data_IF_168357958918
#
_entry.id   IF_168357958918
#
_cell.length_a   1.000
_cell.length_b   1.000
_cell.length_c   1.000
_cell.angle_alpha   90.00
_cell.angle_beta   90.00
_cell.angle_gamma   90.00
#
_symmetry.space_group_name_H-M   'P 1'
#
loop_
_entity.id
_entity.type
_entity.pdbx_description
1 polymer ?
#
# COMPACT_ATOMS: atom_id res chain seq x y z
N UNK A 1 -13.00 -23.29 2.47
CA UNK A 1 -14.30 -22.95 3.61
C UNK A 1 -14.48 -21.98 2.34
N UNK A 2 -15.87 -21.29 1.87
CA UNK A 2 -15.89 -20.35 1.44
C UNK A 2 -15.98 -19.01 2.62
N UNK A 3 -15.53 -17.52 2.34
CA UNK A 3 -15.45 -16.56 3.23
C UNK A 3 -16.30 -15.55 2.55
N UNK A 4 -17.12 -14.48 3.30
CA UNK A 4 -18.38 -13.45 2.95
C UNK A 4 -17.81 -12.81 3.90
N UNK A 5 -18.51 -11.21 3.11
CA UNK A 5 -17.86 -10.33 3.86
C UNK A 5 -18.47 -9.21 3.09
N UNK A 6 -18.53 -7.85 3.85
CA UNK A 6 -18.44 -6.67 2.86
C UNK A 6 -17.46 -5.87 2.90
N UNK A 7 -18.03 -4.94 1.43
CA UNK A 7 -16.46 -3.87 1.10
C UNK A 7 -16.23 -2.80 2.20
N UNK A 8 -15.35 -2.96 2.80
CA UNK A 8 -15.34 -2.18 3.67
C UNK A 8 -16.03 -1.87 5.20
N UNK A 9 -16.01 -0.67 5.84
CA UNK A 9 -16.92 -1.23 6.98
C UNK A 9 -18.33 -1.06 7.16
N UNK A 10 -19.22 -1.89 7.37
CA UNK A 10 -20.28 -2.05 7.31
C UNK A 10 -20.89 -0.43 7.75
N UNK A 11 -22.60 -0.16 7.03
CA UNK A 11 -22.91 1.10 7.60
C UNK A 11 -23.72 0.77 8.69
N UNK A 12 -23.96 -0.45 9.32
CA UNK A 12 -24.61 -0.55 10.59
C UNK A 12 -23.28 -0.06 12.12
N UNK A 13 -22.25 -0.32 11.50
CA UNK A 13 -21.10 0.05 12.28
C UNK A 13 -21.33 1.48 12.79
N UNK A 14 -21.29 1.22 14.71
CA UNK A 14 -21.29 3.04 15.11
C UNK A 14 -19.94 3.24 15.49
N UNK A 15 -18.88 2.81 15.17
CA UNK A 15 -17.65 2.62 15.29
C UNK A 15 -17.27 2.77 13.76
N UNK A 16 -16.31 4.30 13.23
CA UNK A 16 -15.99 4.28 11.90
C UNK A 16 -14.42 4.30 11.58
N UNK A 17 -14.30 3.41 12.42
CA UNK A 17 -12.57 2.81 12.16
C UNK A 17 -12.37 1.43 11.64
N UNK A 18 -11.20 0.91 10.91
CA UNK A 18 -11.24 -0.19 10.47
C UNK A 18 -11.19 -1.39 11.75
N UNK A 19 -10.60 -0.69 12.99
CA UNK A 19 -11.07 -1.63 14.27
C UNK A 19 -12.72 -2.34 14.73
N UNK A 20 -13.30 -1.12 14.88
CA UNK A 20 -14.42 -1.26 14.68
C UNK A 20 -15.33 -2.18 13.92
N UNK A 21 -14.87 -1.78 12.20
CA UNK A 21 -15.27 -2.99 11.14
C UNK A 21 -15.25 -4.09 11.42
N UNK A 22 -13.61 -4.18 11.87
CA UNK A 22 -13.18 -5.61 11.85
C UNK A 22 -14.51 -6.65 13.03
N UNK A 23 -14.78 -6.15 14.25
CA UNK A 23 -15.46 -6.33 15.42
C UNK A 23 -16.65 -6.47 15.05
N UNK A 24 -17.70 -5.44 14.00
CA UNK A 24 -18.91 -5.43 13.81
C UNK A 24 -19.11 -6.84 12.47
N UNK A 25 -17.96 -6.64 11.61
CA UNK A 25 -18.72 -7.97 10.32
C UNK A 25 -18.11 -9.15 11.25
N UNK A 26 -16.95 -9.73 12.35
CA UNK A 26 -17.00 -10.98 12.96
C UNK A 26 -18.79 -11.04 14.17
N UNK A 27 -19.54 -10.12 14.27
CA UNK A 27 -20.56 -10.03 15.41
C UNK A 27 -21.66 -10.04 14.08
N UNK A 28 -21.77 -9.70 13.25
CA UNK A 28 -22.47 -10.03 11.66
C UNK A 28 -22.40 -11.62 11.53
N UNK A 29 -21.78 -12.34 12.08
CA UNK A 29 -21.26 -14.25 11.60
C UNK A 29 -20.95 -13.98 10.10
N UNK A 30 -19.80 -13.10 9.75
CA UNK A 30 -19.24 -12.72 8.63
C UNK A 30 -17.92 -13.09 8.56
N UNK A 31 -17.15 -13.48 7.52
CA UNK A 31 -15.76 -14.07 7.66
C UNK A 31 -14.66 -13.47 6.64
N UNK A 32 -15.35 -12.73 6.21
CA UNK A 32 -14.07 -11.44 5.03
C UNK A 32 -14.69 -10.41 5.38
N UNK A 33 -13.52 -9.03 4.98
CA UNK A 33 -14.03 -7.80 5.03
C UNK A 33 -12.61 -6.97 3.62
N UNK A 34 -12.97 -6.38 2.84
CA UNK A 34 -11.96 -5.34 2.12
C UNK A 34 -12.26 -3.80 2.80
N UNK A 35 -10.54 -3.83 2.97
CA UNK A 35 -10.34 -2.83 3.58
C UNK A 35 -9.62 -2.01 2.24
N UNK A 36 -10.33 -0.38 2.74
CA UNK A 36 -10.53 0.59 1.13
C UNK A 36 -9.24 1.36 1.57
N UNK A 37 -8.16 0.95 0.73
CA UNK A 37 -7.31 2.13 0.22
C UNK A 37 -7.14 2.65 -0.36
N UNK A 38 -8.02 4.51 0.67
CA UNK A 38 -8.59 5.22 -0.58
C UNK A 38 -7.72 6.97 0.54
N UNK A 39 -7.92 8.09 -0.51
CA UNK A 39 -7.31 9.06 0.37
C UNK A 39 -5.73 8.84 0.91
N UNK A 40 -4.85 8.49 -0.30
CA UNK A 40 -3.74 8.71 -0.23
C UNK A 40 -3.28 9.57 -0.55
N UNK A 41 -2.22 9.99 0.70
CA UNK A 41 -1.20 11.75 0.79
C UNK A 41 0.25 10.80 0.84
N UNK A 42 0.92 11.20 0.21
CA UNK A 42 2.58 11.21 -0.20
C UNK A 42 3.47 12.27 0.62
N UNK A 43 3.91 12.30 1.44
CA UNK A 43 4.64 13.41 1.69
C UNK A 43 6.24 12.80 2.09
N UNK A 44 7.02 14.18 1.30
CA UNK A 44 8.40 14.01 1.97
C UNK A 44 9.46 14.79 3.14
N UNK A 45 10.05 14.39 3.72
CA UNK A 45 10.74 15.24 4.82
C UNK A 45 12.31 14.52 4.58
N UNK A 46 13.33 14.98 5.66
CA UNK A 46 14.42 15.11 5.72
C UNK A 46 14.21 13.68 7.25
N UNK A 47 14.91 12.98 7.71
CA UNK A 47 15.19 12.19 8.74
C UNK A 47 15.78 13.20 9.75
N UNK A 48 15.24 12.79 10.74
CA UNK A 48 15.40 13.87 12.13
C UNK A 48 16.42 13.53 12.57
N UNK A 49 17.43 13.85 13.26
CA UNK A 49 18.66 13.64 14.26
C UNK A 49 18.01 11.94 15.30
N UNK A 50 16.78 12.01 15.79
CA UNK A 50 16.34 10.62 16.56
C UNK A 50 15.97 9.53 15.85
N UNK A 51 15.99 9.66 14.82
CA UNK A 51 15.21 8.62 13.79
C UNK A 51 16.67 7.44 13.21
N UNK A 52 17.93 9.03 13.15
CA UNK A 52 19.19 8.02 12.40
C UNK A 52 19.39 6.51 13.15
N UNK A 53 19.92 5.18 12.83
CA UNK A 53 20.05 4.32 13.33
C UNK A 53 19.07 3.45 13.57
N UNK A 54 17.65 3.68 13.43
CA UNK A 54 16.27 3.22 13.51
C UNK A 54 16.16 2.57 11.92
N UNK A 55 15.06 1.57 11.85
CA UNK A 55 14.46 1.35 10.65
C UNK A 55 13.31 1.81 10.19
N UNK A 56 12.99 2.41 9.17
CA UNK A 56 11.54 3.07 8.70
C UNK A 56 10.17 2.27 9.18
N UNK A 57 10.34 0.95 9.68
CA UNK A 57 8.92 -0.20 10.08
C UNK A 57 8.95 0.54 11.80
N UNK A 58 10.09 0.98 11.92
CA UNK A 58 10.15 0.84 13.70
C UNK A 58 9.90 2.57 14.71
N UNK A 59 9.51 3.31 13.19
CA UNK A 59 9.10 4.48 13.19
C UNK A 59 7.51 4.62 13.71
N UNK A 60 7.48 5.08 15.50
CA UNK A 60 5.98 5.26 15.36
C UNK A 60 5.35 6.60 14.79
N UNK A 61 4.01 6.38 14.61
CA UNK A 61 2.95 7.52 14.21
C UNK A 61 3.36 8.12 12.58
N UNK A 62 4.26 7.22 11.70
CA UNK A 62 4.58 7.49 10.46
C UNK A 62 4.73 6.29 9.78
N UNK A 63 3.74 5.75 8.75
CA UNK A 63 4.32 5.15 7.70
C UNK A 63 5.36 5.70 6.64
N UNK A 64 6.58 4.93 7.00
CA UNK A 64 7.81 5.41 6.12
C UNK A 64 7.81 4.17 5.10
N UNK A 65 7.55 4.60 3.43
CA UNK A 65 7.36 3.85 2.46
C UNK A 65 8.46 3.42 1.82
N UNK A 66 9.37 4.80 2.03
CA UNK A 66 10.24 4.63 1.13
C UNK A 66 11.33 5.45 1.71
N UNK A 67 13.33 5.35 1.89
CA UNK A 67 14.46 5.79 2.03
C UNK A 67 14.69 5.99 0.89
N UNK A 68 14.88 7.71 0.67
CA UNK A 68 15.24 8.31 -0.87
C UNK A 68 16.64 8.39 -0.11
N UNK A 69 17.91 7.57 -0.75
CA UNK A 69 18.45 8.50 -0.55
C UNK A 69 19.79 9.05 -1.22
N UNK A 70 20.67 9.93 -1.19
CA UNK A 70 21.23 11.25 -1.75
C UNK A 70 22.59 10.64 -2.98
N UNK A 71 22.08 10.21 -3.88
CA UNK A 71 23.53 10.19 -5.34
C UNK A 71 23.78 11.16 -6.12
N UNK A 72 25.50 11.14 -6.08
CA UNK A 72 25.69 12.05 -7.48
C UNK A 72 25.12 11.80 -8.48
N UNK A 73 24.36 12.69 -9.08
CA UNK A 73 23.88 12.64 -10.50
C UNK A 73 24.97 13.15 -11.55
N UNK A 74 24.94 12.18 -12.78
CA UNK A 74 25.62 11.77 -13.89
C UNK A 74 26.06 13.37 -14.38
N UNK A 75 25.47 14.46 -14.07
CA UNK A 75 25.87 16.04 -14.28
C UNK A 75 26.11 16.95 -13.37
N UNK A 76 26.29 16.53 -12.10
CA UNK A 76 26.60 17.25 -11.10
C UNK A 76 25.57 18.34 -10.21
N UNK A 77 24.95 17.72 -9.94
CA UNK A 77 23.16 17.25 -9.05
C UNK A 77 23.37 16.52 -8.21
N UNK A 78 22.41 16.68 -7.12
CA UNK A 78 22.03 15.86 -5.79
C UNK A 78 20.49 14.76 -6.46
N UNK A 79 20.66 13.84 -6.52
CA UNK A 79 19.75 12.96 -7.18
C UNK A 79 19.14 12.09 -6.33
N UNK A 80 17.81 12.26 -5.75
CA UNK A 80 17.36 11.22 -4.71
C UNK A 80 16.40 9.83 -5.00
N UNK A 81 17.08 8.70 -4.76
CA UNK A 81 16.60 7.46 -5.54
C UNK A 81 16.02 6.75 -4.30
N UNK A 82 14.76 6.18 -4.78
CA UNK A 82 14.11 5.24 -3.55
C UNK A 82 14.78 4.30 -3.60
N UNK A 83 14.53 3.71 -2.25
CA UNK A 83 15.21 2.10 -1.54
C UNK A 83 14.26 1.94 -0.91
N UNK A 84 13.71 0.61 -1.29
CA UNK A 84 12.69 0.22 -1.03
C UNK A 84 13.37 -1.14 -0.03
N UNK A 85 14.12 -0.36 0.71
CA UNK A 85 15.29 -0.79 2.31
C UNK A 85 14.07 -0.67 3.44
N UNK A 86 13.23 -1.26 3.87
CA UNK A 86 12.11 -0.89 4.72
C UNK A 86 12.97 -1.52 6.16
N UNK A 87 14.12 -2.54 6.19
CA UNK A 87 14.94 -2.90 7.37
C UNK A 87 16.25 -2.37 7.18
N UNK A 88 16.33 -1.48 6.27
CA UNK A 88 17.47 -0.56 6.66
C UNK A 88 17.67 0.27 7.45
N UNK A 89 18.74 0.38 8.40
CA UNK A 89 18.49 1.68 9.01
C UNK A 89 18.50 3.14 8.28
N UNK A 90 17.82 4.05 8.63
CA UNK A 90 17.73 5.54 8.54
C UNK A 90 19.18 6.41 8.90
N UNK A 91 19.86 6.61 7.72
CA UNK A 91 21.00 7.48 7.59
C UNK A 91 20.95 9.17 7.78
N UNK A 92 21.66 9.75 8.19
CA UNK A 92 21.91 10.96 8.20
C UNK A 92 21.72 11.62 6.67
N UNK A 93 21.03 12.42 6.77
CA UNK A 93 20.90 13.39 5.08
C UNK A 93 19.78 12.85 4.50
N UNK A 94 19.25 11.30 4.96
CA UNK A 94 18.08 10.22 3.97
C UNK A 94 17.01 11.49 4.00
N UNK A 95 15.94 10.83 2.93
CA UNK A 95 14.85 11.44 3.01
C UNK A 95 13.98 10.52 3.21
N UNK A 96 12.75 10.88 4.25
CA UNK A 96 12.01 9.89 4.26
C UNK A 96 10.65 10.23 3.24
N UNK A 97 10.19 8.97 2.48
CA UNK A 97 8.62 9.39 2.08
C UNK A 97 7.64 8.14 2.54
N UNK A 98 6.86 9.11 3.34
CA UNK A 98 5.96 8.93 4.29
C UNK A 98 4.50 8.85 3.25
N UNK A 99 3.78 7.53 3.51
CA UNK A 99 2.51 7.47 3.30
C UNK A 99 1.51 7.80 4.53
N UNK A 100 0.48 8.69 4.55
CA UNK A 100 -1.00 9.09 5.01
C UNK A 100 -1.86 8.52 4.30
N UNK A 101 -2.20 7.64 5.22
CA UNK A 101 -3.94 6.35 4.37
C UNK A 101 -4.95 6.64 5.89
N UNK A 102 -6.01 6.32 5.28
CA UNK A 102 -7.64 6.14 6.96
C UNK A 102 -7.14 4.87 7.31
N UNK A 103 -6.34 3.76 7.06
CA UNK A 103 -6.22 2.12 7.91
C UNK A 103 -5.11 2.37 8.75
N UNK A 104 -4.09 3.39 9.38
CA UNK A 104 -3.38 3.17 10.33
C UNK A 104 -1.96 3.81 9.97
N UNK A 105 -1.79 4.53 11.31
CA UNK A 105 -0.62 5.56 11.12
C UNK A 105 0.70 5.27 11.06
N UNK A 106 1.00 3.93 11.26
CA UNK A 106 2.17 3.14 11.63
C UNK A 106 2.19 1.54 11.39
N UNK A 107 3.79 1.48 11.53
CA UNK A 107 3.28 -0.22 11.00
C UNK A 107 3.26 -1.14 12.38
N UNK A 108 2.88 -0.68 13.32
CA UNK A 108 2.38 -1.33 14.45
C UNK A 108 1.28 -1.22 14.77
N UNK A 109 0.01 -0.06 14.15
CA UNK A 109 -1.18 -0.20 14.09
C UNK A 109 -1.43 -1.00 13.14
N UNK A 110 -1.16 -1.03 12.09
CA UNK A 110 -1.27 -2.27 10.99
C UNK A 110 -1.25 -3.76 11.38
N UNK A 111 -0.37 -4.29 11.90
CA UNK A 111 -0.13 -5.28 12.69
C UNK A 111 -0.85 -5.58 13.89
N UNK A 112 -1.11 -4.65 14.60
CA UNK A 112 -2.08 -4.97 15.33
C UNK A 112 -3.83 -5.27 14.94
N UNK A 113 -3.94 -4.37 13.67
CA UNK A 113 -5.27 -4.52 13.11
C UNK A 113 -5.35 -6.01 12.36
N UNK A 114 -4.40 -6.34 11.92
CA UNK A 114 -4.33 -7.76 11.20
C UNK A 114 -5.03 -9.15 12.37
N UNK A 115 -3.68 -8.57 13.58
CA UNK A 115 -3.93 -9.49 14.43
C UNK A 115 -5.27 -9.73 14.98
N UNK A 116 -5.78 -8.71 15.07
CA UNK A 116 -7.22 -8.34 15.80
C UNK A 116 -8.19 -9.35 14.53
N UNK A 117 -7.95 -9.02 13.03
CA UNK A 117 -8.44 -10.20 12.11
C UNK A 117 -8.43 -11.54 12.22
N UNK A 118 -7.04 -11.79 12.35
CA UNK A 118 -7.10 -13.01 12.40
C UNK A 118 -7.16 -13.93 13.76
N UNK A 119 -7.23 -13.38 14.86
CA UNK A 119 -7.92 -13.79 16.44
C UNK A 119 -9.83 -13.99 16.18
N UNK A 120 -10.60 -12.74 15.19
CA UNK A 120 -11.43 -13.33 14.77
C UNK A 120 -12.02 -14.02 13.63
N UNK A 121 -10.76 -14.37 13.42
CA UNK A 121 -11.16 -15.30 11.90
C UNK A 121 -11.61 -15.07 10.97
N UNK A 122 -11.25 -13.06 10.98
CA UNK A 122 -11.68 -12.52 9.63
C UNK A 122 -10.16 -12.72 8.30
N UNK A 123 -11.03 -12.79 6.88
CA UNK A 123 -9.82 -12.80 6.22
C UNK A 123 -10.38 -11.24 5.42
N UNK A 124 -9.04 -10.63 5.53
CA UNK A 124 -9.22 -9.13 4.54
C UNK A 124 -8.32 -9.20 3.54
N UNK A 125 -8.98 -8.24 2.85
CA UNK A 125 -8.39 -8.19 1.56
C UNK A 125 -8.44 -6.48 0.96
N UNK A 126 -7.71 -5.63 0.55
CA UNK A 126 -7.35 -4.43 0.87
C UNK A 126 -7.88 -3.73 -0.95
N UNK A 127 -8.46 -2.64 -1.01
CA UNK A 127 -8.63 -2.37 -2.28
C UNK A 127 -8.33 -1.20 -2.63
N UNK A 128 -7.20 -0.93 -4.15
CA UNK A 128 -6.65 0.31 -4.44
C UNK A 128 -8.00 1.76 -4.59
N UNK A 129 -7.51 2.93 -4.89
CA UNK A 129 -8.49 3.57 -5.07
C UNK A 129 -9.73 3.31 -6.13
N UNK A 130 -10.57 4.11 -6.29
CA UNK A 130 -11.26 3.41 -7.70
C UNK A 130 -10.95 4.63 -9.09
N UNK A 131 -10.33 5.58 -9.00
CA UNK A 131 -10.03 6.24 -10.11
C UNK A 131 -8.23 5.64 -10.36
N UNK A 132 -8.33 4.26 -11.23
CA UNK A 132 -7.04 4.09 -11.62
C UNK A 132 -7.14 4.25 -12.66
N UNK A 133 -5.95 4.47 -13.61
CA UNK A 133 -5.73 4.35 -14.86
C UNK A 133 -4.13 4.59 -14.77
N UNK A 134 -3.91 2.62 -15.68
CA UNK A 134 -2.66 2.42 -15.66
C UNK A 134 -2.06 2.90 -17.17
N UNK A 135 -3.45 3.26 -17.76
CA UNK A 135 -2.84 3.76 -19.32
C UNK A 135 -2.73 5.19 -19.64
N UNK A 136 -3.66 5.85 -18.53
CA UNK A 136 -3.61 7.11 -18.54
C UNK A 136 -2.19 8.03 -19.04
N UNK A 137 -2.42 8.98 -18.81
CA UNK A 137 -0.83 9.78 -19.22
C UNK A 137 -0.18 9.80 -17.82
N UNK A 138 1.51 10.25 -18.12
CA UNK A 138 2.88 9.41 -17.16
C UNK A 138 2.13 10.11 -16.11
N UNK A 139 1.83 10.92 -15.49
CA UNK A 139 1.71 11.14 -14.39
C UNK A 139 0.50 10.40 -13.19
N UNK A 140 -0.49 9.95 -14.01
CA UNK A 140 -1.46 9.47 -13.41
C UNK A 140 -1.26 7.60 -13.25
N UNK A 141 -0.26 7.43 -14.73
CA UNK A 141 -0.17 5.70 -14.79
C UNK A 141 1.19 5.55 -13.50
N UNK A 142 2.02 6.64 -13.48
CA UNK A 142 2.79 6.43 -12.18
C UNK A 142 2.15 6.94 -10.92
N UNK A 143 1.00 7.68 -10.41
CA UNK A 143 0.61 7.50 -9.30
C UNK A 143 -0.23 6.38 -9.11
N UNK A 144 -0.61 5.27 -9.99
CA UNK A 144 -1.56 4.58 -10.12
C UNK A 144 -0.44 3.25 -9.56
N UNK A 145 0.91 3.07 -10.05
CA UNK A 145 1.94 2.07 -9.65
C UNK A 145 1.76 2.23 -9.04
N UNK A 146 2.19 3.68 -8.20
CA UNK A 146 3.03 4.07 -6.42
C UNK A 146 1.49 3.30 -5.82
N UNK A 147 0.35 3.54 -6.43
CA UNK A 147 -1.11 3.24 -5.42
C UNK A 147 -1.04 1.26 -5.23
N UNK A 148 -0.72 0.92 -5.96
CA UNK A 148 -0.45 -0.63 -6.15
C UNK A 148 0.44 -1.08 -5.26
N UNK A 149 2.00 -0.90 -5.40
CA UNK A 149 2.55 -0.79 -4.70
C UNK A 149 2.61 -0.59 -3.26
N UNK A 150 2.08 0.77 -2.49
CA UNK A 150 1.51 0.82 -1.32
C UNK A 150 0.56 0.25 -0.63
N UNK A 151 -0.22 -0.20 -1.57
CA UNK A 151 -1.36 -0.92 -1.36
C UNK A 151 -1.18 -2.30 -1.12
N UNK A 152 -0.09 -2.69 -1.80
CA UNK A 152 0.83 -3.86 -1.53
C UNK A 152 1.55 -4.30 -0.24
N UNK A 153 1.99 -2.97 -0.03
CA UNK A 153 2.56 -2.73 1.32
C UNK A 153 2.05 -2.88 2.68
N UNK A 154 0.68 -2.14 2.72
CA UNK A 154 -0.35 -2.35 3.49
C UNK A 154 -0.91 -3.59 3.63
N UNK A 155 -1.54 -4.19 2.46
CA UNK A 155 -1.92 -5.54 2.81
C UNK A 155 -0.86 -6.40 3.32
N UNK A 156 0.16 -6.83 2.90
CA UNK A 156 0.86 -7.37 3.68
C UNK A 156 1.15 -6.96 5.17
N UNK A 157 1.24 -5.92 5.82
CA UNK A 157 1.26 -5.64 6.85
C UNK A 157 -0.21 -6.39 8.15
N UNK A 158 -1.23 -5.60 7.22
CA UNK A 158 -2.12 -6.14 7.84
C UNK A 158 -2.89 -7.75 7.50
N UNK A 159 -1.82 -9.04 6.98
CA UNK A 159 -1.89 -9.81 6.70
C UNK A 159 -3.01 -10.16 5.69
N UNK A 160 -3.43 -9.25 5.08
CA UNK A 160 -4.64 -8.89 4.01
C UNK A 160 -4.28 -10.19 2.64
N UNK A 161 -4.66 -11.15 2.43
CA UNK A 161 -4.39 -12.41 1.14
C UNK A 161 -4.38 -12.06 0.01
N UNK A 162 -5.35 -10.65 -0.32
CA UNK A 162 -5.32 -10.11 -1.67
C UNK A 162 -5.60 -8.14 -1.86
N UNK A 163 -4.76 -7.93 -2.61
CA UNK A 163 -4.80 -6.95 -3.03
C UNK A 163 -5.69 -6.58 -4.26
N UNK A 164 -6.80 -6.29 -4.08
CA UNK A 164 -7.74 -5.93 -6.04
C UNK A 164 -7.10 -4.33 -6.19
N UNK A 165 -7.26 -4.32 -7.10
CA UNK A 165 -6.88 -3.02 -7.53
C UNK A 165 -7.96 -3.38 -9.26
N UNK A 166 -8.45 -2.13 -10.16
CA UNK A 166 -8.92 -1.51 -11.15
C UNK A 166 -7.40 -1.50 -12.01
N UNK A 167 -7.52 -1.50 -13.35
CA UNK A 167 -6.42 -1.43 -14.37
C UNK A 167 -6.74 0.43 -14.92
N UNK A 168 -8.07 0.45 -15.41
CA UNK A 168 -8.25 1.75 -16.02
C UNK A 168 -8.41 1.21 -17.38
N UNK A 169 -8.49 2.78 -18.39
CA UNK A 169 -9.44 2.36 -19.75
C UNK A 169 -8.42 1.64 -20.38
N UNK A 170 -8.69 1.68 -21.66
CA UNK A 170 -8.31 1.27 -23.27
C UNK A 170 -7.92 2.32 -23.90
N UNK A 171 -7.85 3.42 -23.58
CA UNK A 171 -8.19 4.87 -24.36
C UNK A 171 -8.14 4.42 -26.31
N UNK A 172 -7.29 5.32 -26.80
CA UNK A 172 -7.17 5.09 -28.09
C UNK A 172 -6.08 3.73 -28.44
N UNK A 173 -5.92 2.85 -27.55
CA UNK A 173 -5.38 1.45 -27.93
C UNK A 173 -6.16 0.55 -28.49
N UNK A 174 -5.79 -0.40 -29.65
CA UNK A 174 -6.64 -1.24 -29.91
C UNK A 174 -6.71 -2.68 -28.07
N UNK A 175 -7.24 -3.34 -28.10
CA UNK A 175 -7.46 -4.55 -27.18
C UNK A 175 -5.94 -5.38 -26.88
N UNK A 176 -5.60 -5.61 -27.50
CA UNK A 176 -4.38 -6.08 -27.75
C UNK A 176 -3.10 -5.77 -27.56
N UNK A 177 -3.36 -4.32 -28.16
CA UNK A 177 -2.20 -3.45 -27.37
C UNK A 177 -2.34 -2.53 -26.17
N UNK A 178 -3.47 -2.51 -25.40
CA UNK A 178 -3.52 -1.94 -24.13
C UNK A 178 -3.39 -3.54 -23.45
N UNK A 179 -3.83 -4.72 -23.71
CA UNK A 179 -3.57 -5.88 -22.89
C UNK A 179 -2.36 -5.75 -22.46
N UNK A 180 -1.50 -5.49 -23.82
CA UNK A 180 0.56 -5.77 -23.61
C UNK A 180 0.50 -4.70 -22.97
N UNK A 181 0.02 -3.30 -23.02
CA UNK A 181 0.81 -2.00 -22.06
C UNK A 181 0.33 -2.74 -20.86
N UNK A 182 -0.74 -2.89 -20.07
CA UNK A 182 -1.21 -3.40 -18.98
C UNK A 182 -0.35 -4.79 -18.47
N UNK A 183 -0.01 -5.29 -19.04
CA UNK A 183 0.82 -6.31 -18.85
C UNK A 183 2.26 -6.41 -18.70
N UNK A 184 2.92 -5.00 -19.16
CA UNK A 184 3.70 -4.40 -19.13
C UNK A 184 4.08 -3.88 -17.51
N UNK A 185 2.69 -3.01 -17.52
CA UNK A 185 2.45 -1.97 -15.72
C UNK A 185 2.60 -2.89 -14.54
N UNK A 186 1.90 -4.05 -14.58
CA UNK A 186 1.63 -4.97 -13.77
C UNK A 186 2.68 -5.87 -13.39
N UNK A 187 3.99 -6.10 -14.05
CA UNK A 187 5.17 -6.66 -14.61
C UNK A 187 5.79 -5.80 -13.49
N UNK A 188 5.59 -4.65 -13.36
CA UNK A 188 6.66 -3.47 -12.91
C UNK A 188 5.85 -3.55 -10.96
N UNK A 189 4.99 -4.28 -11.04
CA UNK A 189 4.54 -3.99 -9.44
C UNK A 189 4.77 -5.56 -8.76
N UNK A 190 4.63 -6.49 -9.78
CA UNK A 190 5.00 -7.69 -9.49
C UNK A 190 6.27 -8.04 -8.83
N UNK A 191 6.93 -7.46 -10.46
CA UNK A 191 8.82 -7.27 -9.70
C UNK A 191 9.13 -6.39 -8.61
N UNK A 192 8.81 -5.41 -8.42
CA UNK A 192 8.39 -4.73 -6.89
C UNK A 192 8.09 -5.51 -5.72
N UNK A 193 7.49 -6.14 -5.51
CA UNK A 193 6.61 -7.06 -4.68
C UNK A 193 7.49 -8.51 -4.25
N UNK A 194 7.98 -8.95 -5.21
CA UNK A 194 8.45 -10.09 -5.34
C UNK A 194 10.39 -9.63 -4.24
N UNK A 195 10.72 -8.49 -5.18
CA UNK A 195 11.87 -7.88 -4.62
C UNK A 195 11.65 -7.32 -3.04
N UNK A 196 10.58 -6.62 -2.82
CA UNK A 196 9.97 -6.50 -0.94
C UNK A 196 9.90 -7.71 -0.11
N UNK A 197 9.42 -8.88 -0.78
CA UNK A 197 9.25 -10.02 -0.27
C UNK A 197 7.79 -9.73 0.32
N UNK A 198 6.70 -9.22 -0.14
CA UNK A 198 5.73 -8.97 0.14
C UNK A 198 4.38 -10.24 0.16
N UNK A 199 3.62 -10.88 1.02
CA UNK A 199 3.19 -11.97 1.07
C UNK A 199 1.89 -11.56 0.62
N UNK A 200 1.14 -11.05 -0.53
CA UNK A 200 0.45 -10.81 -0.89
C UNK A 200 -0.01 -11.03 -2.63
N UNK A 201 -1.22 -10.97 -2.80
CA UNK A 201 -1.46 -11.73 -4.43
C UNK A 201 -2.66 -10.28 -5.08
N UNK A 202 -2.01 -10.16 -6.15
CA UNK A 202 -3.06 -8.94 -6.89
C UNK A 202 -4.10 -9.68 -7.10
N UNK A 203 -5.47 -8.95 -7.05
CA UNK A 203 -7.09 -9.52 -7.50
C UNK A 203 -6.79 -8.36 -8.92
N UNK A 204 -7.44 -8.77 -10.35
CA UNK A 204 -7.60 -7.75 -11.60
C UNK A 204 -8.42 -8.06 -11.99
#
# INVERSE_FOLDING_TARGET
>A
MFRFGPSGIPLSCKGRTQRDGIEDVHTLGLNAMEVQFVRVDITERYATDEEIGQKPRDIEGELIVEVLKEENAKGGGKKYVPKAEFDTEIKKGDKLRSLRCGIGHDYHELKELGEIAKDLDLRLSVHTPYYMDLLGDEDISEKCLENIKFGALIAHELGADMLVTHLGFYHDYSTDQAIKLMTEKIKIVRDWINRNKLNVQIGL
#
